data_IF_143294411717
#
_entry.id   IF_143294411717
#
_cell.length_a   1.000
_cell.length_b   1.000
_cell.length_c   1.000
_cell.angle_alpha   90.00
_cell.angle_beta   90.00
_cell.angle_gamma   90.00
#
_symmetry.space_group_name_H-M   'P 1'
#
loop_
_entity.id
_entity.type
_entity.pdbx_description
1 polymer ?
#
# COMPACT_ATOMS: atom_id res chain seq x y z
N UNK A 1 20.73 6.21 -12.94
CA UNK A 1 19.86 5.08 -13.49
C UNK A 1 19.53 4.27 -12.90
N UNK A 2 21.00 3.37 -12.06
CA UNK A 2 21.16 2.50 -10.74
C UNK A 2 20.71 2.35 -10.00
N UNK A 3 19.97 3.89 -9.72
CA UNK A 3 19.71 3.95 -8.21
C UNK A 3 18.10 3.66 -7.97
N UNK A 4 17.71 4.98 -9.31
CA UNK A 4 15.91 4.23 -9.39
C UNK A 4 15.66 3.07 -9.85
N UNK A 5 15.98 2.23 -10.78
CA UNK A 5 15.80 0.75 -10.50
C UNK A 5 15.96 0.07 -9.24
N UNK A 6 17.07 -0.01 -8.83
CA UNK A 6 16.90 -0.39 -7.27
C UNK A 6 15.61 0.49 -6.31
N UNK A 7 15.44 1.45 -6.31
CA UNK A 7 14.06 1.90 -5.75
C UNK A 7 12.99 1.04 -6.22
N UNK A 8 13.63 1.06 -7.26
CA UNK A 8 11.46 0.52 -7.96
C UNK A 8 11.40 -1.10 -7.48
N UNK A 9 12.63 -1.58 -7.83
CA UNK A 9 12.92 -3.18 -7.11
C UNK A 9 12.52 -3.36 -5.78
N UNK A 10 12.66 -2.14 -4.78
CA UNK A 10 12.23 -2.12 -3.51
C UNK A 10 10.73 -1.61 -3.00
N UNK A 11 10.13 -0.92 -3.90
CA UNK A 11 8.72 -0.39 -3.81
C UNK A 11 8.00 -2.01 -4.42
N UNK A 12 8.22 -2.51 -5.95
CA UNK A 12 7.71 -3.96 -6.14
C UNK A 12 7.52 -4.50 -4.60
N UNK A 13 8.70 -5.64 -4.06
CA UNK A 13 9.16 -6.27 -3.28
C UNK A 13 7.99 -5.31 -2.27
N UNK A 14 7.76 -4.10 -1.31
CA UNK A 14 6.80 -3.79 -0.60
C UNK A 14 5.75 -4.19 -1.39
N UNK A 15 5.28 -3.87 -2.34
CA UNK A 15 3.56 -4.01 -2.60
C UNK A 15 3.33 -5.38 -2.93
N UNK A 16 4.21 -6.40 -2.87
CA UNK A 16 4.14 -7.87 -3.13
C UNK A 16 4.07 -8.33 -1.61
N UNK A 17 5.07 -7.92 -0.73
CA UNK A 17 4.56 -8.08 0.55
C UNK A 17 3.24 -7.48 1.42
N UNK A 18 2.87 -6.39 0.68
CA UNK A 18 0.89 -5.84 0.89
C UNK A 18 0.36 -6.98 0.34
N UNK A 19 0.73 -7.41 -0.51
CA UNK A 19 0.06 -8.55 -1.50
C UNK A 19 -0.21 -10.11 -0.35
N UNK A 20 0.90 -10.32 -0.22
CA UNK A 20 0.80 -11.32 0.83
C UNK A 20 -0.36 -11.43 2.53
N UNK A 21 0.28 -9.96 2.91
CA UNK A 21 -0.44 -9.93 3.97
C UNK A 21 -1.86 -10.34 3.65
N UNK A 22 -2.04 -9.03 2.59
CA UNK A 22 -3.40 -9.26 2.48
C UNK A 22 -4.19 -10.58 2.58
N UNK A 23 -3.76 -11.47 1.90
CA UNK A 23 -3.81 -12.86 1.54
C UNK A 23 -3.75 -13.74 2.54
N UNK A 24 -2.91 -13.43 3.50
CA UNK A 24 -2.68 -14.25 4.59
C UNK A 24 -4.28 -13.81 5.58
N UNK A 25 -4.59 -12.87 5.57
CA UNK A 25 -5.97 -12.28 6.20
C UNK A 25 -6.78 -13.05 5.90
N UNK A 26 -7.27 -13.25 4.50
CA UNK A 26 -8.58 -13.66 3.77
C UNK A 26 -8.69 -15.06 3.36
N UNK A 27 -7.47 -15.76 3.57
CA UNK A 27 -7.61 -17.19 2.88
C UNK A 27 -8.36 -17.99 3.39
N UNK A 28 -8.85 -17.98 4.63
CA UNK A 28 -9.77 -18.83 5.35
C UNK A 28 -11.28 -18.43 4.74
N UNK A 29 -11.65 -17.30 4.25
CA UNK A 29 -12.43 -17.02 3.76
C UNK A 29 -12.88 -17.03 2.34
N UNK A 30 -11.50 -17.37 1.49
CA UNK A 30 -11.51 -17.94 0.06
C UNK A 30 -11.73 -19.19 -0.62
N UNK A 31 -12.34 -19.85 0.73
CA UNK A 31 -12.96 -21.25 0.70
C UNK A 31 -14.30 -21.35 -0.49
N UNK A 32 -14.40 -21.98 -1.56
CA UNK A 32 -15.48 -22.36 -2.38
C UNK A 32 -16.42 -22.99 -1.70
N UNK A 33 -16.15 -23.90 -0.93
CA UNK A 33 -17.31 -24.37 0.09
C UNK A 33 -17.74 -23.92 0.92
N UNK A 34 -17.51 -22.65 1.07
CA UNK A 34 -18.52 -21.78 2.15
C UNK A 34 -19.51 -21.46 1.60
N UNK A 35 -20.37 -21.63 2.06
CA UNK A 35 -21.98 -20.57 1.89
C UNK A 35 -22.00 -19.17 2.31
N UNK A 36 -22.20 -18.27 1.66
CA UNK A 36 -22.63 -16.89 2.14
C UNK A 36 -22.44 -16.67 3.45
N UNK A 37 -23.28 -17.56 4.15
CA UNK A 37 -23.73 -16.97 5.63
C UNK A 37 -22.44 -17.73 6.25
N UNK A 38 -21.45 -18.87 6.19
CA UNK A 38 -20.63 -19.34 6.95
C UNK A 38 -19.30 -17.96 6.53
N UNK A 39 -18.90 -17.77 5.66
CA UNK A 39 -18.41 -16.91 4.58
C UNK A 39 -18.31 -15.61 5.53
N UNK A 40 -19.68 -14.34 5.53
CA UNK A 40 -19.98 -13.88 6.12
C UNK A 40 -19.73 -13.70 7.98
N UNK A 41 -19.95 -14.30 8.72
CA UNK A 41 -19.49 -15.02 10.14
C UNK A 41 -18.13 -15.21 10.44
N UNK A 42 -17.02 -15.96 9.40
CA UNK A 42 -15.78 -15.84 9.46
C UNK A 42 -14.93 -14.43 9.13
N UNK A 43 -15.92 -13.28 8.00
CA UNK A 43 -15.47 -12.43 7.90
C UNK A 43 -15.64 -11.00 9.28
N UNK A 44 -16.62 -11.40 9.55
CA UNK A 44 -16.72 -10.58 11.01
C UNK A 44 -15.69 -10.97 12.16
N UNK A 45 -15.75 -12.39 12.34
CA UNK A 45 -14.61 -12.61 13.01
C UNK A 45 -13.42 -11.85 13.11
N UNK A 46 -12.78 -12.26 11.48
CA UNK A 46 -11.41 -11.33 11.55
C UNK A 46 -11.28 -10.33 11.45
N UNK A 47 -12.62 -9.64 11.69
CA UNK A 47 -12.03 -7.58 11.63
C UNK A 47 -12.61 -7.31 13.23
N UNK A 48 -13.45 -8.72 13.86
CA UNK A 48 -13.12 -8.70 15.03
C UNK A 48 -11.47 -8.84 15.90
N UNK A 49 -10.79 -9.20 15.04
CA UNK A 49 -9.72 -9.58 15.89
C UNK A 49 -8.52 -8.79 15.38
N UNK A 50 -7.17 -8.66 16.21
CA UNK A 50 -6.22 -8.09 15.65
C UNK A 50 -5.56 -9.24 14.75
N UNK A 51 -4.63 -8.35 14.21
CA UNK A 51 -3.45 -9.33 12.99
C UNK A 51 -2.19 -9.08 12.91
N UNK A 52 -0.96 -10.17 13.22
CA UNK A 52 0.03 -9.16 13.12
C UNK A 52 0.35 -8.65 11.92
N UNK A 53 0.65 -7.04 11.68
CA UNK A 53 0.59 -6.15 10.33
C UNK A 53 2.21 -6.71 10.08
N UNK A 54 2.27 -5.78 8.52
CA UNK A 54 3.68 -6.39 7.89
C UNK A 54 5.07 -6.18 8.74
N UNK A 55 4.69 -4.94 8.97
CA UNK A 55 5.85 -4.43 9.90
C UNK A 55 6.09 -5.12 11.89
N UNK A 56 5.55 -6.42 11.95
CA UNK A 56 5.39 -6.85 13.06
C UNK A 56 4.49 -6.32 14.20
N UNK A 57 4.13 -4.87 14.26
CA UNK A 57 2.66 -4.02 14.88
C UNK A 57 1.49 -4.80 14.70
N UNK A 58 0.58 -4.66 15.11
CA UNK A 58 -0.65 -5.53 16.02
C UNK A 58 -1.61 -4.52 15.04
N UNK A 59 -2.50 -5.26 14.02
CA UNK A 59 -3.57 -4.41 13.07
C UNK A 59 -4.88 -4.68 13.20
N UNK A 60 -5.76 -4.24 12.99
CA UNK A 60 -7.15 -4.26 12.99
C UNK A 60 -7.78 -3.43 11.45
N UNK A 61 -8.34 -4.70 10.83
CA UNK A 61 -9.01 -4.49 9.89
C UNK A 61 -10.46 -4.67 9.56
N UNK A 62 -10.60 -3.49 9.02
CA UNK A 62 -12.38 -3.30 9.03
C UNK A 62 -12.71 -4.47 7.91
N UNK A 63 -14.43 -4.55 8.18
CA UNK A 63 -14.91 -5.55 7.56
C UNK A 63 -15.17 -5.47 6.30
N UNK A 64 -15.53 -4.15 5.79
CA UNK A 64 -15.36 -3.17 4.86
C UNK A 64 -13.97 -3.56 3.32
N UNK A 65 -13.09 -3.47 4.42
CA UNK A 65 -11.80 -3.69 3.57
C UNK A 65 -11.31 -5.41 3.12
N UNK A 66 -11.67 -6.36 4.11
CA UNK A 66 -11.63 -7.45 4.05
C UNK A 66 -12.81 -8.05 2.90
N UNK A 67 -13.83 -7.25 3.20
CA UNK A 67 -14.96 -7.63 1.57
C UNK A 67 -14.64 -7.42 0.40
N UNK A 68 -13.47 -6.01 0.58
CA UNK A 68 -12.73 -5.37 -1.01
C UNK A 68 -11.91 -6.50 -1.41
N UNK A 69 -11.05 -6.87 -0.41
CA UNK A 69 -9.83 -7.71 -0.86
C UNK A 69 -10.40 -9.16 -1.52
N UNK A 70 -11.26 -9.81 -0.47
CA UNK A 70 -11.82 -10.83 -1.12
C UNK A 70 -12.46 -10.63 -2.46
N UNK A 71 -13.37 -9.64 -3.00
CA UNK A 71 -13.85 -9.51 -4.62
C UNK A 71 -12.43 -8.76 -5.28
N UNK A 72 -11.58 -8.49 -4.34
CA UNK A 72 -10.60 -8.14 -5.70
C UNK A 72 -9.79 -9.92 -5.79
N UNK A 73 -9.72 -10.48 -5.56
CA UNK A 73 -8.99 -12.01 -5.35
C UNK A 73 -10.28 -12.80 -6.54
N UNK A 74 -11.27 -12.71 -6.05
CA UNK A 74 -12.01 -13.33 -7.11
C UNK A 74 -12.41 -12.89 -8.74
N UNK A 75 -11.88 -11.30 -8.46
CA UNK A 75 -11.81 -10.91 -9.73
C UNK A 75 -10.40 -11.22 -10.67
N UNK A 76 -9.21 -11.13 -10.05
CA UNK A 76 -7.90 -10.91 -10.42
C UNK A 76 -6.68 -11.72 -9.63
N UNK A 77 -7.35 -12.94 -8.47
CA UNK A 77 -6.20 -13.61 -8.13
C UNK A 77 -5.36 -12.78 -7.34
N UNK A 78 -4.06 -12.95 -7.09
CA UNK A 78 -3.52 -12.40 -6.24
C UNK A 78 -3.00 -11.05 -6.44
N UNK A 79 -2.56 -10.73 -8.01
CA UNK A 79 -2.08 -9.70 -8.43
C UNK A 79 -3.19 -8.95 -7.89
N UNK A 80 -4.25 -9.05 -8.18
CA UNK A 80 -5.60 -8.03 -7.27
C UNK A 80 -5.59 -7.60 -5.85
N UNK A 81 -4.44 -8.04 -5.00
CA UNK A 81 -4.52 -8.08 -3.24
C UNK A 81 -3.05 -7.24 -3.61
N UNK A 82 -2.33 -7.17 -4.46
CA UNK A 82 -1.11 -6.41 -5.19
C UNK A 82 -1.28 -5.01 -5.23
N UNK A 83 -0.82 -3.98 -4.51
CA UNK A 83 -1.03 -2.64 -4.80
C UNK A 83 -0.06 -1.71 -6.00
N UNK A 84 -1.02 -1.52 -6.92
CA UNK A 84 -0.75 -1.26 -8.27
C UNK A 84 0.17 -0.02 -8.03
N UNK A 85 1.34 -0.03 -8.79
CA UNK A 85 2.45 0.73 -9.32
C UNK A 85 1.92 2.28 -8.81
N UNK A 86 1.89 3.06 -7.82
CA UNK A 86 1.28 4.31 -7.86
C UNK A 86 2.77 5.00 -8.60
N UNK A 87 1.36 5.80 -9.69
CA UNK A 87 2.44 6.46 -10.81
C UNK A 87 2.14 7.78 -10.32
N UNK A 88 2.92 8.10 -9.64
CA UNK A 88 2.86 9.53 -9.14
C UNK A 88 3.94 10.48 -10.41
N UNK A 89 3.50 10.73 -10.85
CA UNK A 89 4.23 12.43 -12.20
C UNK A 89 4.43 12.72 -11.11
N UNK A 90 5.69 13.42 -10.89
CA UNK A 90 5.97 14.73 -10.21
C UNK A 90 5.38 15.93 -10.84
N UNK A 91 4.49 16.58 -10.04
CA UNK A 91 3.56 17.60 -10.49
C UNK A 91 4.35 18.53 -10.85
N UNK A 92 5.49 18.54 -10.16
CA UNK A 92 6.20 19.80 -10.10
C UNK A 92 7.77 19.33 -11.18
N UNK A 93 7.50 20.73 -12.08
CA UNK A 93 8.98 20.41 -12.84
C UNK A 93 10.00 20.00 -12.30
N UNK A 94 10.97 19.58 -12.85
CA UNK A 94 12.18 18.89 -12.25
C UNK A 94 13.07 19.72 -11.82
N UNK A 95 12.65 21.40 -13.19
CA UNK A 95 13.72 22.56 -12.65
C UNK A 95 13.58 23.18 -11.41
N UNK A 96 12.51 23.03 -10.84
CA UNK A 96 11.61 23.93 -9.60
C UNK A 96 12.32 23.00 -8.54
N UNK A 97 12.57 21.50 -8.84
CA UNK A 97 13.13 20.80 -7.61
C UNK A 97 14.19 20.89 -7.66
N UNK A 98 15.32 21.49 -8.61
CA UNK A 98 16.70 21.61 -8.60
C UNK A 98 16.70 22.95 -8.11
N UNK A 99 15.86 23.89 -8.67
CA UNK A 99 16.11 24.71 -7.62
C UNK A 99 15.60 24.95 -6.59
N UNK A 100 14.93 24.32 -5.77
CA UNK A 100 14.36 24.04 -4.54
C UNK A 100 15.54 23.49 -3.59
N UNK A 101 16.51 22.50 -4.29
CA UNK A 101 17.81 22.16 -3.41
C UNK A 101 18.49 22.61 -3.56
N UNK A 102 18.36 23.73 -4.60
CA UNK A 102 20.25 24.66 -4.69
C UNK A 102 19.50 25.75 -3.26
N UNK A 103 18.51 25.88 -3.07
CA UNK A 103 17.88 27.31 -2.10
C UNK A 103 18.38 26.43 -0.83
N UNK A 104 18.06 25.26 -0.79
CA UNK A 104 18.11 24.59 0.67
C UNK A 104 20.00 24.18 1.18
N UNK A 105 20.32 24.21 -0.25
CA UNK A 105 21.60 23.86 -0.08
C UNK A 105 22.60 25.35 0.57
N UNK A 106 22.12 26.23 0.00
CA UNK A 106 22.93 27.51 0.44
C UNK A 106 22.05 28.33 2.32
N UNK A 107 20.85 27.60 2.42
CA UNK A 107 20.65 28.03 4.02
C UNK A 107 19.77 26.74 4.17
N UNK A 108 20.05 25.59 4.73
CA UNK A 108 19.20 24.83 5.98
C UNK A 108 18.33 25.05 6.19
N UNK A 109 18.17 26.10 7.12
CA UNK A 109 16.81 26.60 7.51
C UNK A 109 16.06 27.19 7.07
N UNK A 110 16.17 27.43 5.86
CA UNK A 110 15.43 27.96 5.01
C UNK A 110 13.67 27.25 4.85
N UNK A 111 12.95 27.77 4.95
CA UNK A 111 11.31 27.03 5.36
C UNK A 111 10.78 26.40 3.82
N UNK A 112 9.49 25.50 4.08
CA UNK A 112 9.50 24.84 2.94
C UNK A 112 8.46 25.98 1.94
N UNK A 113 7.61 27.23 2.85
CA UNK A 113 7.14 27.97 2.19
C UNK A 113 8.26 29.45 1.19
N UNK A 114 9.52 29.51 1.55
CA UNK A 114 10.51 30.64 1.34
C UNK A 114 10.87 29.38 -0.37
N UNK A 115 10.51 27.89 -0.28
CA UNK A 115 11.11 27.24 -1.48
C UNK A 115 10.08 26.90 -2.18
N UNK A 116 9.02 26.83 -1.74
CA UNK A 116 7.65 27.11 -2.79
C UNK A 116 7.66 27.88 -4.01
N UNK A 117 7.42 27.07 -5.23
CA UNK A 117 7.25 27.87 -6.19
C UNK A 117 5.56 28.59 -5.63
N UNK A 118 5.59 30.32 -6.58
CA UNK A 118 5.05 31.24 -6.29
C UNK A 118 3.29 30.83 -7.11
#
# INVERSE_FOLDING_TARGET
>A
MADHAAEMRKRRERAHQIGLFRYRIIQDALDAGLTAKQRGALVRRLAGQTHPGIDGQPVRISRSSLDRWIRAWRAGGFEALVPPPVRVEPRTPAEVLSLATALKRENPARTATQVAPI
#
